data_IF_076893263218
#
_entry.id   IF_076893263218
#
_cell.length_a   1.000
_cell.length_b   1.000
_cell.length_c   1.000
_cell.angle_alpha   90.00
_cell.angle_beta   90.00
_cell.angle_gamma   90.00
#
_symmetry.space_group_name_H-M   'P 1'
#
loop_
_entity.id
_entity.type
_entity.pdbx_description
1 polymer ?
#
# COMPACT_ATOMS: atom_id res chain seq x y z
N UNK A 1 38.18 -92.21 62.82
CA UNK A 1 39.06 -91.25 62.15
C UNK A 1 41.14 -91.44 62.90
N UNK A 2 41.40 -92.12 62.19
CA UNK A 2 42.73 -92.82 62.23
C UNK A 2 43.46 -91.43 63.26
N UNK A 3 44.03 -91.63 64.26
CA UNK A 3 44.96 -90.56 65.16
C UNK A 3 46.57 -90.44 64.68
N UNK A 4 46.99 -89.57 64.07
CA UNK A 4 48.35 -89.63 63.70
C UNK A 4 49.10 -89.79 64.12
N UNK A 5 50.00 -90.88 64.04
CA UNK A 5 51.39 -91.15 65.04
C UNK A 5 52.79 -90.85 64.63
N UNK A 6 53.19 -89.92 65.45
CA UNK A 6 54.48 -90.09 65.19
C UNK A 6 55.81 -90.80 66.09
N UNK A 7 56.82 -91.53 65.25
CA UNK A 7 57.70 -91.90 65.64
C UNK A 7 58.68 -90.97 66.39
N UNK A 8 59.31 -91.34 67.67
CA UNK A 8 60.24 -90.92 68.43
C UNK A 8 61.78 -90.88 68.21
N UNK A 9 62.58 -90.26 67.36
CA UNK A 9 63.95 -90.30 66.46
C UNK A 9 64.57 -90.92 67.92
N UNK A 10 64.50 -90.29 69.08
CA UNK A 10 65.76 -90.94 69.61
C UNK A 10 65.35 -91.89 70.66
N UNK A 11 64.20 -92.61 70.65
CA UNK A 11 64.31 -93.67 71.31
C UNK A 11 63.11 -94.58 70.93
N UNK A 12 62.42 -94.43 69.55
CA UNK A 12 61.51 -95.08 68.60
C UNK A 12 60.26 -95.49 69.23
N UNK A 13 59.85 -94.68 70.44
CA UNK A 13 58.32 -94.97 70.91
C UNK A 13 57.37 -94.57 69.88
N UNK A 14 56.41 -95.08 69.83
CA UNK A 14 55.16 -94.39 69.09
C UNK A 14 54.10 -93.27 69.73
N UNK A 15 54.70 -92.11 69.61
CA UNK A 15 53.98 -91.36 69.88
C UNK A 15 52.39 -90.82 69.40
N UNK A 16 51.29 -91.10 69.69
CA UNK A 16 50.31 -91.04 69.34
C UNK A 16 49.95 -89.11 69.53
N UNK A 17 49.39 -88.84 68.12
CA UNK A 17 48.80 -87.00 68.24
C UNK A 17 47.51 -87.09 68.72
N UNK A 18 47.58 -87.73 69.97
CA UNK A 18 46.21 -87.32 70.66
C UNK A 18 45.69 -85.85 71.21
N UNK A 19 44.53 -85.66 70.84
CA UNK A 19 43.61 -84.01 71.19
C UNK A 19 44.60 -83.48 72.06
N UNK A 20 44.83 -83.59 73.17
CA UNK A 20 45.77 -83.85 74.01
C UNK A 20 46.86 -83.22 74.07
N UNK A 21 47.41 -83.46 72.76
CA UNK A 21 49.14 -82.92 72.37
C UNK A 21 49.22 -81.82 71.28
N UNK A 22 47.65 -81.41 70.87
CA UNK A 22 47.64 -80.38 69.47
C UNK A 22 47.13 -79.24 70.02
N UNK A 23 45.69 -79.91 71.33
CA UNK A 23 45.37 -78.96 72.16
C UNK A 23 45.62 -77.56 72.61
N UNK A 24 47.00 -77.65 72.93
CA UNK A 24 48.34 -76.40 72.99
C UNK A 24 48.26 -75.06 72.23
N UNK A 25 49.02 -75.82 70.96
CA UNK A 25 49.23 -74.92 69.77
C UNK A 25 47.99 -74.82 69.04
N UNK A 26 46.51 -75.59 68.91
CA UNK A 26 45.23 -75.02 68.32
C UNK A 26 44.42 -73.70 69.19
N UNK A 27 45.24 -73.83 70.61
CA UNK A 27 44.58 -72.93 71.35
C UNK A 27 45.65 -71.67 71.28
N UNK A 28 46.76 -71.73 71.08
CA UNK A 28 47.66 -70.48 70.86
C UNK A 28 47.23 -69.92 69.22
N UNK A 29 47.44 -70.94 68.78
CA UNK A 29 46.75 -70.34 66.98
C UNK A 29 45.39 -69.62 67.00
N UNK A 30 44.26 -69.89 67.98
CA UNK A 30 43.13 -69.68 67.79
C UNK A 30 43.12 -67.95 68.80
N UNK A 31 43.73 -68.21 70.27
CA UNK A 31 44.25 -66.50 70.61
C UNK A 31 44.72 -65.93 69.43
N UNK A 32 45.40 -66.05 68.57
CA UNK A 32 46.24 -65.42 67.86
C UNK A 32 45.40 -64.90 67.01
N UNK A 33 44.55 -65.52 65.75
CA UNK A 33 43.61 -65.42 65.44
C UNK A 33 42.37 -64.56 65.91
N UNK A 34 41.84 -64.67 67.06
CA UNK A 34 40.56 -63.78 68.21
C UNK A 34 41.36 -62.49 68.51
N UNK A 35 42.98 -62.41 68.57
CA UNK A 35 43.46 -61.10 68.33
C UNK A 35 43.65 -60.08 67.00
N UNK A 36 43.37 -61.43 66.33
CA UNK A 36 43.71 -60.14 64.77
C UNK A 36 42.34 -60.25 64.37
N UNK A 37 41.06 -60.81 64.65
CA UNK A 37 39.75 -60.38 64.38
C UNK A 37 39.62 -59.53 65.25
N UNK A 38 39.87 -58.67 66.46
CA UNK A 38 39.12 -58.10 67.33
C UNK A 38 40.35 -56.62 67.06
N UNK A 39 41.01 -56.98 66.27
CA UNK A 39 41.97 -55.65 66.02
C UNK A 39 41.78 -55.47 64.71
N UNK A 40 41.10 -56.10 63.73
CA UNK A 40 40.50 -55.61 62.33
C UNK A 40 38.99 -55.17 62.52
N UNK A 41 38.31 -55.93 64.27
CA UNK A 41 37.39 -55.23 64.06
C UNK A 41 36.95 -53.35 64.48
N UNK A 42 38.52 -53.44 65.53
CA UNK A 42 38.68 -52.25 65.73
C UNK A 42 38.74 -51.28 64.67
N UNK A 43 39.69 -51.53 63.94
CA UNK A 43 40.28 -50.95 62.78
C UNK A 43 38.79 -50.50 61.74
N UNK A 44 38.45 -51.36 61.13
CA UNK A 44 36.89 -51.07 60.63
C UNK A 44 35.97 -50.34 61.33
N UNK A 45 36.03 -50.56 62.28
CA UNK A 45 35.14 -49.62 63.41
C UNK A 45 35.54 -48.36 63.74
N UNK A 46 36.82 -47.78 63.07
CA UNK A 46 37.11 -46.70 63.23
C UNK A 46 36.97 -46.37 61.80
N UNK A 47 37.43 -46.97 61.03
CA UNK A 47 37.30 -46.20 59.05
C UNK A 47 35.65 -45.85 59.30
N UNK A 48 34.91 -46.53 59.62
CA UNK A 48 33.64 -46.72 59.81
C UNK A 48 32.78 -45.17 60.47
N UNK A 49 33.60 -45.10 61.58
CA UNK A 49 33.05 -44.01 62.27
C UNK A 49 33.86 -42.82 61.40
N UNK A 50 35.00 -43.03 60.92
CA UNK A 50 35.80 -41.77 60.46
C UNK A 50 35.35 -41.36 58.85
N UNK A 51 34.20 -42.32 58.11
CA UNK A 51 33.67 -42.20 56.93
C UNK A 51 32.25 -41.33 57.24
N UNK A 52 31.06 -41.94 58.21
CA UNK A 52 30.15 -41.21 58.54
C UNK A 52 30.71 -39.82 59.29
N UNK A 53 31.68 -39.30 60.14
CA UNK A 53 32.31 -38.36 60.28
C UNK A 53 32.00 -37.40 59.25
N UNK A 54 32.78 -37.63 58.05
CA UNK A 54 32.84 -37.49 56.40
C UNK A 54 31.32 -36.97 56.00
N UNK A 55 30.59 -37.78 55.82
CA UNK A 55 29.48 -37.73 55.11
C UNK A 55 28.78 -37.13 56.09
N UNK A 56 28.43 -36.42 57.31
CA UNK A 56 28.15 -35.27 58.17
C UNK A 56 28.59 -34.48 57.70
N UNK A 57 30.38 -34.16 57.27
CA UNK A 57 30.53 -32.94 57.16
C UNK A 57 30.02 -32.55 56.11
N UNK A 58 30.12 -33.36 54.70
CA UNK A 58 29.54 -33.25 53.35
C UNK A 58 28.32 -32.35 53.02
N UNK A 59 27.66 -33.46 54.17
CA UNK A 59 26.15 -33.22 54.33
C UNK A 59 25.69 -31.72 54.30
N UNK A 60 26.46 -31.22 55.47
CA UNK A 60 26.28 -30.09 56.16
C UNK A 60 27.12 -28.92 55.25
N UNK A 61 27.92 -28.80 54.58
CA UNK A 61 28.77 -28.28 53.65
C UNK A 61 27.74 -28.09 52.49
N UNK A 62 26.76 -29.35 51.97
CA UNK A 62 26.05 -28.75 50.82
C UNK A 62 24.89 -28.06 51.16
N UNK A 63 24.36 -28.25 52.24
CA UNK A 63 23.34 -27.20 53.31
C UNK A 63 23.89 -26.03 53.04
N UNK A 64 24.93 -25.41 53.34
CA UNK A 64 25.54 -24.47 53.48
C UNK A 64 25.91 -23.66 52.25
N UNK A 65 26.33 -24.75 51.15
CA UNK A 65 26.20 -24.34 50.42
C UNK A 65 25.29 -24.04 49.18
N UNK A 66 23.86 -24.48 49.35
CA UNK A 66 22.49 -24.56 48.73
C UNK A 66 21.94 -23.72 49.14
N UNK A 67 22.02 -22.82 50.48
CA UNK A 67 21.65 -21.52 51.21
C UNK A 67 22.57 -20.39 50.93
N UNK A 68 23.99 -20.52 50.89
CA UNK A 68 24.34 -19.22 50.07
C UNK A 68 23.86 -18.75 48.56
N UNK A 69 23.79 -19.87 47.85
CA UNK A 69 23.65 -20.05 46.39
C UNK A 69 21.88 -19.82 46.04
N UNK A 70 21.12 -20.27 46.92
CA UNK A 70 19.34 -19.46 47.80
C UNK A 70 19.61 -18.29 47.42
N UNK A 71 20.57 -17.64 48.42
CA UNK A 71 20.18 -16.14 48.49
C UNK A 71 21.32 -15.20 47.70
N UNK A 72 22.17 -15.59 46.94
CA UNK A 72 22.72 -14.84 45.82
C UNK A 72 21.57 -14.94 44.73
N UNK A 73 21.00 -16.06 44.26
CA UNK A 73 19.99 -16.01 43.54
C UNK A 73 18.81 -15.34 44.04
N UNK A 74 18.18 -14.97 44.87
CA UNK A 74 17.32 -14.09 45.91
C UNK A 74 17.88 -12.58 45.54
N UNK A 75 19.03 -12.03 45.76
CA UNK A 75 19.78 -10.67 45.52
C UNK A 75 19.57 -10.39 44.24
N UNK A 76 19.95 -11.64 43.35
CA UNK A 76 19.95 -11.13 41.98
C UNK A 76 18.56 -10.79 40.93
N UNK A 77 17.43 -11.97 41.29
CA UNK A 77 16.41 -12.08 40.94
C UNK A 77 15.89 -10.82 41.22
N UNK A 78 16.29 -10.01 42.60
CA UNK A 78 15.47 -8.78 43.27
C UNK A 78 16.31 -7.71 42.34
N UNK A 79 17.53 -7.65 42.12
CA UNK A 79 18.12 -6.70 41.21
C UNK A 79 17.42 -6.45 39.83
N UNK A 80 17.23 -7.85 39.28
CA UNK A 80 16.84 -7.44 37.76
C UNK A 80 15.86 -7.41 37.85
N UNK A 81 14.83 -7.64 38.64
CA UNK A 81 13.30 -6.88 39.00
C UNK A 81 13.04 -5.69 38.82
N UNK A 82 14.25 -4.97 39.88
CA UNK A 82 14.36 -3.28 40.00
C UNK A 82 14.96 -3.05 38.82
N UNK A 83 15.94 -3.09 37.93
CA UNK A 83 16.42 -3.06 36.49
C UNK A 83 14.95 -2.69 35.66
N UNK A 84 14.64 -3.82 35.61
CA UNK A 84 13.77 -3.97 34.89
C UNK A 84 12.06 -3.33 34.98
N UNK A 85 12.15 -3.15 36.28
CA UNK A 85 10.88 -2.10 36.58
C UNK A 85 10.61 -0.31 36.37
N UNK A 86 12.91 0.01 36.30
CA UNK A 86 13.03 0.92 35.91
C UNK A 86 13.31 1.26 34.76
N UNK A 87 13.62 0.23 33.65
CA UNK A 87 13.20 0.54 32.27
C UNK A 87 11.95 0.54 32.10
N UNK A 88 11.23 -0.69 32.19
CA UNK A 88 9.89 -0.62 32.08
C UNK A 88 8.98 1.21 32.20
N UNK A 89 9.59 1.40 33.36
CA UNK A 89 8.88 2.90 33.74
C UNK A 89 9.60 4.38 32.99
N UNK A 90 10.36 4.26 32.60
CA UNK A 90 10.97 5.15 31.34
C UNK A 90 10.88 4.56 29.70
N UNK A 91 10.66 4.02 29.66
CA UNK A 91 10.11 3.64 28.23
C UNK A 91 8.83 3.79 28.25
N UNK A 92 7.71 3.72 29.22
CA UNK A 92 6.34 4.13 29.35
C UNK A 92 6.09 5.71 28.96
N UNK A 93 7.32 6.39 30.21
CA UNK A 93 7.41 7.97 30.19
C UNK A 93 7.98 8.64 28.59
N UNK A 94 8.60 7.62 28.17
CA UNK A 94 9.19 8.40 27.22
C UNK A 94 7.96 7.98 25.61
N UNK A 95 7.28 7.00 26.11
CA UNK A 95 6.31 6.93 25.22
C UNK A 95 5.17 7.79 25.37
N UNK A 96 4.92 8.32 26.67
CA UNK A 96 3.93 9.36 26.89
C UNK A 96 4.34 10.84 26.67
N UNK A 97 5.52 11.20 26.76
CA UNK A 97 6.06 12.24 26.39
C UNK A 97 6.04 12.42 24.84
N UNK A 98 6.24 11.13 24.13
CA UNK A 98 5.97 11.31 22.48
C UNK A 98 4.46 11.58 22.02
N UNK A 99 3.55 10.73 22.94
CA UNK A 99 2.31 10.91 22.60
C UNK A 99 1.84 12.40 22.98
N UNK A 100 2.60 13.42 23.89
CA UNK A 100 1.58 14.56 24.54
C UNK A 100 1.90 15.30 23.35
N UNK A 101 3.32 15.24 23.02
CA UNK A 101 4.00 15.83 21.64
C UNK A 101 3.38 15.88 20.41
N UNK A 102 2.75 14.51 20.26
CA UNK A 102 2.14 14.55 18.57
C UNK A 102 0.64 15.12 19.08
N UNK A 103 -0.20 15.08 20.32
CA UNK A 103 -1.59 15.68 20.63
C UNK A 103 -1.04 16.93 20.29
N UNK A 104 0.09 18.15 20.69
CA UNK A 104 0.45 19.31 20.85
C UNK A 104 0.28 19.82 19.38
N UNK A 105 1.08 18.73 18.80
CA UNK A 105 1.36 19.45 17.05
C UNK A 105 0.06 18.72 16.33
N UNK A 106 -0.91 17.88 17.02
CA UNK A 106 -1.82 18.21 16.09
C UNK A 106 -3.48 19.07 16.22
N UNK A 107 -2.89 19.52 17.58
CA UNK A 107 -4.10 20.49 18.48
C UNK A 107 -3.80 21.70 17.65
N UNK A 108 -2.37 21.77 17.36
CA UNK A 108 -1.97 23.42 16.19
C UNK A 108 -2.47 23.25 14.71
N UNK A 109 -1.74 22.02 14.20
CA UNK A 109 -2.60 21.79 12.94
C UNK A 109 -4.38 22.18 12.82
N UNK A 110 -4.38 21.22 13.62
CA UNK A 110 -6.07 21.63 13.70
C UNK A 110 -6.86 23.58 13.73
N UNK A 111 -5.79 24.13 14.78
CA UNK A 111 -6.09 25.63 14.99
C UNK A 111 -5.97 26.02 13.47
N UNK A 112 -4.47 25.68 12.94
CA UNK A 112 -4.47 26.97 11.49
C UNK A 112 -5.73 25.86 10.63
N UNK A 113 -6.17 25.14 10.52
CA UNK A 113 -7.08 24.38 9.75
C UNK A 113 -8.48 25.35 9.50
N UNK A 114 -8.86 25.05 11.39
CA UNK A 114 -10.57 26.06 11.68
C UNK A 114 -10.00 27.90 11.05
N UNK A 115 -8.51 28.33 10.56
CA UNK A 115 -8.46 29.76 10.98
C UNK A 115 -8.80 29.85 8.91
N UNK A 116 -7.54 28.90 8.33
CA UNK A 116 -7.97 28.58 7.21
C UNK A 116 -9.33 28.72 6.54
N UNK A 117 -10.23 27.42 7.33
CA UNK A 117 -11.63 27.26 6.90
C UNK A 117 -12.68 28.60 6.99
N UNK A 118 -12.02 29.22 8.05
CA UNK A 118 -12.96 30.30 8.69
C UNK A 118 -12.63 31.93 7.90
N UNK A 119 -11.36 31.89 7.16
CA UNK A 119 -11.19 33.00 5.93
C UNK A 119 -11.60 32.22 4.69
N UNK A 120 -11.49 31.19 4.50
CA UNK A 120 -12.15 30.67 2.82
C UNK A 120 -13.67 31.13 2.98
N UNK A 121 -14.52 30.40 4.72
CA UNK A 121 -15.70 31.23 4.08
C UNK A 121 -16.22 32.39 4.44
N UNK A 122 -15.64 33.36 4.79
CA UNK A 122 -15.21 34.87 4.61
C UNK A 122 -15.22 34.86 3.37
N UNK A 123 -14.21 34.76 2.50
CA UNK A 123 -14.26 34.99 1.04
C UNK A 123 -15.36 34.48 0.24
N UNK A 124 -15.64 33.46 0.61
CA UNK A 124 -17.03 32.79 -0.04
C UNK A 124 -18.36 34.06 0.13
N UNK A 125 -17.99 33.78 1.39
CA UNK A 125 -19.28 35.30 1.60
C UNK A 125 -19.24 36.40 1.28
N UNK A 126 -17.90 37.25 0.46
CA UNK A 126 -18.06 38.48 0.68
C UNK A 126 -17.98 38.20 -1.39
N UNK A 127 -17.46 36.93 -1.84
CA UNK A 127 -17.86 36.94 -3.52
C UNK A 127 -19.18 36.75 -3.48
N UNK A 128 -19.92 36.31 -2.95
CA UNK A 128 -21.57 35.91 -3.12
C UNK A 128 -22.19 37.27 -2.71
N UNK A 129 -21.75 38.83 -1.80
CA UNK A 129 -22.08 40.02 -1.69
C UNK A 129 -21.87 40.58 -2.83
N UNK A 130 -20.40 40.51 -3.42
CA UNK A 130 -20.18 40.93 -4.33
C UNK A 130 -20.58 41.03 -5.66
N UNK A 131 -21.06 39.39 -6.20
CA UNK A 131 -22.10 39.15 -6.77
C UNK A 131 -23.49 39.59 -6.65
N UNK A 132 -24.06 40.04 -6.19
CA UNK A 132 -25.56 40.74 -5.64
C UNK A 132 -25.15 41.88 -5.69
N UNK A 133 -24.10 42.52 -5.35
CA UNK A 133 -23.81 43.86 -5.86
C UNK A 133 -23.86 43.89 -7.31
N UNK A 134 -22.96 43.51 -7.71
CA UNK A 134 -23.11 43.34 -9.13
C UNK A 134 -24.01 43.42 -10.26
N UNK A 135 -25.23 42.21 -9.67
CA UNK A 135 -26.13 41.86 -10.77
C UNK A 135 -27.19 43.12 -10.36
N UNK A 136 -27.40 43.54 -9.00
CA UNK A 136 -28.54 44.80 -8.87
C UNK A 136 -28.04 45.97 -9.52
N UNK A 137 -26.60 45.93 -9.75
CA UNK A 137 -26.09 47.16 -10.54
C UNK A 137 -26.17 46.82 -11.75
N UNK A 138 -26.16 46.44 -12.33
CA UNK A 138 -26.60 45.58 -13.81
C UNK A 138 -27.92 45.91 -13.83
N UNK A 139 -28.77 45.50 -13.30
CA UNK A 139 -30.15 45.58 -13.12
C UNK A 139 -30.63 47.10 -13.28
N UNK A 140 -29.98 47.94 -12.58
CA UNK A 140 -30.00 49.08 -12.18
C UNK A 140 -29.23 49.94 -14.01
N UNK A 141 -28.87 49.73 -14.24
CA UNK A 141 -27.94 49.95 -15.65
C UNK A 141 -29.18 49.74 -17.02
N UNK A 142 -29.49 48.97 -16.79
CA UNK A 142 -30.55 48.34 -17.89
C UNK A 142 -31.85 48.82 -17.77
N UNK A 143 -32.42 49.39 -16.57
CA UNK A 143 -33.31 50.51 -16.54
C UNK A 143 -32.68 51.49 -16.76
N UNK A 144 -31.63 52.24 -16.66
CA UNK A 144 -31.53 52.97 -16.86
C UNK A 144 -31.04 53.78 -18.21
N UNK A 145 -31.07 52.79 -18.93
CA UNK A 145 -30.62 52.63 -20.41
C UNK A 145 -32.09 52.56 -21.38
N UNK A 146 -32.61 51.67 -20.74
CA UNK A 146 -34.05 51.41 -21.47
C UNK A 146 -35.20 53.09 -20.60
N UNK A 147 -35.23 53.66 -19.66
CA UNK A 147 -35.39 54.94 -19.75
C UNK A 147 -34.51 55.94 -20.41
N UNK A 148 -33.47 55.72 -20.85
CA UNK A 148 -32.23 56.67 -21.84
C UNK A 148 -33.38 56.68 -23.26
N UNK A 149 -33.65 55.08 -23.34
CA UNK A 149 -34.25 54.64 -24.77
C UNK A 149 -35.51 55.33 -25.31
N UNK A 150 -36.21 54.64 -24.06
CA UNK A 150 -37.66 55.41 -24.01
C UNK A 150 -37.77 57.22 -24.18
N UNK A 151 -36.64 57.65 -23.50
CA UNK A 151 -37.09 59.24 -23.39
C UNK A 151 -36.50 59.74 -25.25
N UNK A 152 -35.69 58.90 -24.90
CA UNK A 152 -34.91 59.10 -27.01
C UNK A 152 -35.83 58.82 -28.06
N UNK A 153 -36.75 58.27 -27.97
CA UNK A 153 -38.29 57.58 -28.36
C UNK A 153 -38.98 58.53 -28.07
N UNK A 154 -39.27 59.12 -26.87
CA UNK A 154 -40.19 60.26 -26.56
C UNK A 154 -39.89 61.55 -27.84
N UNK A 155 -38.38 61.72 -27.30
CA UNK A 155 -37.77 62.77 -28.32
C UNK A 155 -38.19 62.90 -29.74
N UNK A 156 -37.74 61.25 -30.14
CA UNK A 156 -38.04 61.35 -31.58
C UNK A 156 -39.25 61.16 -31.83
N UNK A 157 -40.38 60.90 -31.01
CA UNK A 157 -42.00 61.05 -31.64
C UNK A 157 -42.27 62.37 -31.80
N UNK A 158 -42.12 63.25 -30.75
CA UNK A 158 -42.45 64.81 -30.73
C UNK A 158 -41.75 65.70 -31.54
N UNK A 159 -40.60 65.18 -32.31
CA UNK A 159 -39.93 65.85 -33.32
C UNK A 159 -40.64 65.67 -34.70
N UNK A 160 -40.91 63.89 -34.86
CA UNK A 160 -41.69 63.61 -36.12
C UNK A 160 -43.13 63.87 -36.15
N UNK A 161 -43.63 64.49 -35.06
CA UNK A 161 -45.48 64.40 -35.14
C UNK A 161 -45.41 66.22 -35.69
N UNK A 162 -44.04 66.87 -35.48
CA UNK A 162 -44.10 67.91 -36.49
C UNK A 162 -43.31 68.15 -38.16
N UNK A 163 -43.33 66.84 -38.06
CA UNK A 163 -42.62 66.86 -39.73
C UNK A 163 -44.01 66.12 -40.39
N UNK A 164 -44.87 65.00 -39.79
CA UNK A 164 -45.98 64.48 -40.24
C UNK A 164 -46.95 64.89 -40.26
N UNK A 165 -47.43 66.04 -41.13
CA UNK A 165 -48.73 66.27 -41.51
C UNK A 165 -48.94 66.75 -43.05
N UNK A 166 -47.53 66.08 -43.62
CA UNK A 166 -47.89 66.50 -45.32
C UNK A 166 -46.96 65.14 -45.82
N UNK A 167 -47.42 63.95 -46.11
CA UNK A 167 -46.95 62.62 -46.61
C UNK A 167 -47.71 60.94 -46.53
N UNK A 168 -48.75 60.96 -46.87
CA UNK A 168 -49.32 59.91 -47.18
C UNK A 168 -48.74 58.92 -46.82
N UNK A 169 -49.96 58.02 -45.96
CA UNK A 169 -50.31 56.68 -46.44
C UNK A 169 -49.59 56.18 -47.76
N UNK A 170 -48.59 55.16 -47.42
CA UNK A 170 -48.30 54.09 -48.59
C UNK A 170 -47.05 53.10 -48.04
N UNK A 171 -46.78 52.94 -47.01
CA UNK A 171 -45.89 51.93 -46.41
C UNK A 171 -46.52 51.22 -45.27
N UNK A 172 -47.32 51.08 -45.08
CA UNK A 172 -48.03 49.86 -44.16
C UNK A 172 -48.29 48.54 -44.67
N UNK A 173 -48.52 48.38 -46.05
CA UNK A 173 -48.54 47.39 -46.69
C UNK A 173 -47.20 46.38 -46.80
N UNK A 174 -46.32 46.65 -46.42
CA UNK A 174 -45.55 45.45 -46.92
C UNK A 174 -44.54 45.00 -45.67
N UNK A 175 -45.44 45.16 -44.54
CA UNK A 175 -44.36 44.49 -42.98
C UNK A 175 -45.80 43.43 -43.16
N UNK A 176 -46.62 43.21 -43.31
CA UNK A 176 -48.04 42.06 -42.77
C UNK A 176 -47.21 40.54 -43.73
N UNK A 177 -46.26 40.46 -44.56
CA UNK A 177 -45.46 39.40 -44.84
C UNK A 177 -44.47 39.17 -44.63
N UNK A 178 -44.17 39.11 -43.44
CA UNK A 178 -42.32 38.50 -42.69
C UNK A 178 -43.22 38.21 -41.68
N UNK A 179 -44.30 37.75 -41.69
CA UNK A 179 -44.89 36.71 -40.21
C UNK A 179 -44.08 35.18 -40.82
N UNK A 180 -44.79 34.91 -41.97
CA UNK A 180 -44.21 33.61 -42.76
C UNK A 180 -42.99 33.27 -42.48
N UNK A 181 -41.88 34.02 -41.99
CA UNK A 181 -40.30 33.52 -42.03
C UNK A 181 -40.17 32.99 -40.13
N UNK A 182 -41.00 33.51 -39.39
CA UNK A 182 -40.62 32.92 -38.19
C UNK A 182 -41.28 31.13 -37.68
N UNK A 183 -42.05 30.76 -38.77
CA UNK A 183 -42.06 29.02 -38.35
C UNK A 183 -41.17 28.43 -38.41
N UNK A 184 -39.52 28.70 -39.45
CA UNK A 184 -38.86 27.97 -39.38
C UNK A 184 -38.11 27.46 -38.39
N UNK A 185 -38.21 28.62 -37.03
CA UNK A 185 -36.90 28.29 -36.03
C UNK A 185 -37.28 27.75 -34.81
N UNK A 186 -39.53 27.30 -34.77
CA UNK A 186 -39.86 26.46 -33.50
C UNK A 186 -39.57 24.64 -33.72
N UNK A 187 -38.90 24.08 -35.06
CA UNK A 187 -38.08 23.26 -35.41
C UNK A 187 -37.14 22.75 -34.83
N UNK A 188 -36.18 24.03 -34.30
CA UNK A 188 -34.84 23.70 -33.86
C UNK A 188 -35.03 23.61 -32.53
N UNK A 189 -35.49 24.08 -31.72
CA UNK A 189 -36.09 24.48 -30.38
C UNK A 189 -36.44 22.79 -29.51
N UNK A 190 -37.49 22.08 -30.82
CA UNK A 190 -38.00 20.58 -30.03
C UNK A 190 -36.59 19.55 -30.26
N UNK A 191 -35.88 20.00 -31.33
CA UNK A 191 -34.65 19.48 -31.20
C UNK A 191 -33.66 19.36 -29.54
N UNK A 192 -33.38 20.47 -28.90
CA UNK A 192 -33.01 20.14 -27.88
C UNK A 192 -33.05 19.50 -26.58
N UNK A 193 -34.77 19.74 -26.80
CA UNK A 193 -35.55 19.49 -25.67
C UNK A 193 -35.69 17.40 -25.40
N UNK A 194 -34.74 17.39 -26.63
CA UNK A 194 -34.58 15.69 -26.47
C UNK A 194 -33.31 15.43 -25.87
N UNK A 195 -32.33 16.34 -25.35
CA UNK A 195 -30.84 15.83 -25.17
C UNK A 195 -31.11 15.84 -23.21
N UNK A 196 -32.01 15.74 -22.99
CA UNK A 196 -32.33 15.60 -21.37
C UNK A 196 -32.23 13.45 -21.43
N UNK A 197 -32.85 13.13 -22.60
CA UNK A 197 -33.29 11.70 -22.67
C UNK A 197 -31.97 10.71 -22.21
N UNK A 198 -30.56 11.17 -22.05
CA UNK A 198 -29.08 10.09 -22.14
C UNK A 198 -29.02 10.27 -20.65
N UNK A 199 -29.11 11.23 -20.08
CA UNK A 199 -29.29 11.11 -18.29
C UNK A 199 -30.93 10.08 -17.87
N UNK A 200 -31.68 10.58 -17.81
CA UNK A 200 -33.07 10.15 -18.03
C UNK A 200 -33.04 8.59 -18.39
N UNK A 201 -32.37 8.51 -19.19
CA UNK A 201 -32.21 6.90 -19.67
C UNK A 201 -31.37 5.89 -18.82
N UNK A 202 -30.36 6.50 -18.17
CA UNK A 202 -29.17 5.72 -17.40
C UNK A 202 -29.60 5.64 -16.21
N UNK A 203 -30.29 6.38 -15.61
CA UNK A 203 -31.11 6.04 -14.51
C UNK A 203 -32.02 5.35 -14.23
N UNK A 204 -32.76 5.24 -15.13
CA UNK A 204 -33.41 3.76 -15.34
C UNK A 204 -32.92 2.40 -15.63
N UNK A 205 -32.05 2.74 -16.32
CA UNK A 205 -31.49 1.50 -16.04
C UNK A 205 -30.35 0.90 -14.58
N UNK A 206 -30.02 1.83 -13.79
CA UNK A 206 -29.32 1.69 -12.45
C UNK A 206 -30.39 1.24 -11.64
N UNK A 207 -32.13 1.94 -11.93
CA UNK A 207 -32.96 1.40 -11.29
C UNK A 207 -33.31 0.11 -11.36
N UNK A 208 -32.88 0.31 -12.44
CA UNK A 208 -33.89 -1.65 -13.01
C UNK A 208 -33.09 -3.04 -12.63
N UNK A 209 -31.30 -2.16 -12.66
CA UNK A 209 -30.48 -3.28 -12.05
C UNK A 209 -30.46 -3.74 -10.88
N UNK A 210 -30.49 -2.28 -9.71
CA UNK A 210 -31.31 -2.81 -8.66
C UNK A 210 -32.50 -3.55 -8.33
N UNK A 211 -33.49 -3.13 -8.60
CA UNK A 211 -34.69 -3.97 -9.19
C UNK A 211 -34.58 -5.02 -8.92
N UNK A 212 -33.72 -5.31 -10.15
CA UNK A 212 -33.83 -6.96 -10.24
C UNK A 212 -32.78 -7.83 -9.58
N UNK A 213 -31.95 -7.26 -8.82
CA UNK A 213 -31.13 -7.97 -7.36
C UNK A 213 -32.02 -7.94 -6.54
N UNK A 214 -32.65 -6.78 -6.09
CA UNK A 214 -33.08 -6.95 -5.14
C UNK A 214 -34.89 -7.79 -5.27
N UNK A 215 -34.96 -8.04 -6.20
CA UNK A 215 -36.13 -9.21 -6.46
C UNK A 215 -35.54 -10.69 -6.67
N UNK A 216 -34.59 -10.41 -7.07
CA UNK A 216 -33.55 -12.00 -7.26
C UNK A 216 -32.83 -12.12 -5.97
N UNK A 217 -32.28 -11.71 -4.82
CA UNK A 217 -31.66 -11.87 -3.78
C UNK A 217 -32.76 -10.80 -2.77
N UNK A 218 -33.70 -11.38 -1.90
CA UNK A 218 -34.67 -10.43 -0.95
C UNK A 218 -33.59 -10.59 0.24
N UNK A 219 -32.71 -11.40 0.26
CA UNK A 219 -32.03 -11.61 2.05
C UNK A 219 -30.50 -10.42 1.33
N UNK A 220 -30.30 -9.78 0.34
CA UNK A 220 -28.97 -9.25 0.64
C UNK A 220 -29.22 -7.66 0.45
N UNK A 221 -28.11 -7.08 0.77
CA UNK A 221 -28.84 -5.42 1.28
C UNK A 221 -27.70 -5.07 -0.04
N UNK A 222 -28.56 -4.23 -0.90
CA UNK A 222 -28.14 -3.26 -1.84
C UNK A 222 -28.44 -2.19 -1.81
N UNK A 223 -27.22 -1.28 -1.95
CA UNK A 223 -27.17 0.07 -1.69
C UNK A 223 -26.74 1.14 -2.66
N UNK A 224 -27.81 1.77 -2.88
CA UNK A 224 -27.41 2.48 -3.85
C UNK A 224 -26.20 3.58 -3.79
N UNK A 225 -25.03 3.59 -4.42
CA UNK A 225 -23.85 4.86 -4.23
C UNK A 225 -24.26 6.05 -5.00
N UNK A 226 -23.86 7.15 -4.21
CA UNK A 226 -24.55 8.37 -4.83
C UNK A 226 -23.84 9.00 -5.53
N UNK A 227 -24.36 9.52 -6.80
CA UNK A 227 -23.54 10.33 -7.93
C UNK A 227 -22.86 11.35 -7.26
N UNK A 228 -21.48 11.18 -7.63
CA UNK A 228 -20.37 12.03 -7.03
C UNK A 228 -19.37 11.79 -6.06
N UNK A 229 -19.84 10.83 -5.79
CA UNK A 229 -18.93 10.01 -4.72
C UNK A 229 -18.24 8.75 -5.29
N UNK A 230 -16.96 8.24 -5.29
CA UNK A 230 -16.17 7.09 -5.84
C UNK A 230 -16.87 5.88 -5.39
N UNK A 231 -17.83 5.05 -6.62
CA UNK A 231 -18.50 3.89 -6.48
C UNK A 231 -19.03 3.57 -7.30
N UNK A 232 -19.36 2.26 -7.98
CA UNK A 232 -19.96 1.95 -8.88
C UNK A 232 -21.45 2.13 -8.67
N UNK A 233 -22.61 1.99 -9.70
CA UNK A 233 -23.76 2.03 -9.33
C UNK A 233 -24.99 1.74 -8.38
N UNK A 234 -24.25 0.58 -8.25
CA UNK A 234 -25.10 -0.46 -6.78
C UNK A 234 -23.50 -1.51 -5.72
N UNK A 235 -24.16 -1.35 -4.93
CA UNK A 235 -23.05 -2.37 -3.79
C UNK A 235 -24.44 -3.29 -2.96
N UNK A 236 -23.73 -4.80 -3.60
CA UNK A 236 -24.52 -5.95 -3.42
C UNK A 236 -23.87 -6.29 -1.77
N UNK A 237 -24.73 -6.19 -0.86
CA UNK A 237 -23.57 -7.16 0.27
C UNK A 237 -24.53 -8.41 0.20
N UNK A 238 -23.80 -9.25 -0.14
CA UNK A 238 -24.03 -10.67 -0.01
C UNK A 238 -24.28 -11.35 1.71
N UNK A 239 -25.63 -11.48 2.07
CA UNK A 239 -25.98 -12.23 3.20
C UNK A 239 -26.24 -13.77 3.58
N UNK A 240 -25.53 -14.45 3.71
CA UNK A 240 -25.47 -15.87 4.52
C UNK A 240 -26.61 -16.21 4.49
N UNK A 241 -26.77 -18.12 4.35
CA UNK A 241 -28.03 -18.30 5.20
C UNK A 241 -28.56 -17.94 6.81
N UNK A 242 -27.17 -17.92 7.27
CA UNK A 242 -27.51 -17.58 9.09
C UNK A 242 -27.49 -16.08 9.04
N UNK A 243 -27.47 -15.11 8.00
CA UNK A 243 -28.11 -14.07 8.45
C UNK A 243 -26.62 -13.07 8.52
N UNK A 244 -25.08 -13.70 8.04
CA UNK A 244 -23.52 -12.81 7.94
C UNK A 244 -23.45 -12.39 6.81
N UNK A 245 -22.86 -11.47 7.15
CA UNK A 245 -22.33 -11.06 5.94
C UNK A 245 -21.14 -11.79 4.98
N UNK A 246 -21.23 -12.38 3.82
CA UNK A 246 -20.15 -13.11 3.42
C UNK A 246 -19.50 -12.49 2.26
N UNK A 247 -19.77 -11.04 2.16
CA UNK A 247 -18.62 -10.46 0.92
C UNK A 247 -19.51 -9.59 0.08
N UNK A 248 -19.15 -8.48 -0.34
CA UNK A 248 -19.52 -7.74 -1.33
C UNK A 248 -19.33 -7.56 -2.51
N UNK A 249 -20.27 -7.48 -3.62
CA UNK A 249 -19.86 -7.05 -5.21
C UNK A 249 -20.33 -5.03 -5.35
N UNK A 250 -19.27 -5.08 -5.73
CA UNK A 250 -19.49 -3.75 -6.90
C UNK A 250 -20.36 -4.04 -8.52
N UNK A 251 -21.55 -3.16 -8.41
CA UNK A 251 -21.53 -3.33 -9.85
C UNK A 251 -21.89 -1.81 -10.57
N UNK A 252 -21.10 -1.86 -11.78
CA UNK A 252 -21.63 -0.48 -12.51
C UNK A 252 -22.22 -0.78 -13.76
N UNK A 253 -23.32 -0.02 -14.18
CA UNK A 253 -24.07 -0.15 -15.31
C UNK A 253 -23.49 1.02 -16.69
N UNK A 254 -22.89 0.26 -17.75
CA UNK A 254 -22.81 1.33 -18.64
C UNK A 254 -23.67 1.06 -19.96
N UNK A 255 -24.53 1.88 -20.57
CA UNK A 255 -25.41 2.09 -21.43
C UNK A 255 -24.33 3.17 -22.93
N UNK A 256 -23.85 1.98 -23.15
CA UNK A 256 -22.58 2.90 -24.72
C UNK A 256 -22.69 2.01 -25.67
N UNK A 257 -22.68 2.63 -26.87
CA UNK A 257 -22.46 1.52 -28.03
C UNK A 257 -20.96 0.71 -28.55
N UNK A 258 -19.99 2.10 -27.76
CA UNK A 258 -18.43 1.74 -27.59
C UNK A 258 -18.01 1.18 -26.48
N UNK A 259 -17.70 -0.17 -26.52
CA UNK A 259 -16.50 -0.43 -25.34
C UNK A 259 -15.64 0.53 -24.88
N UNK A 260 -15.32 0.88 -23.43
CA UNK A 260 -14.05 1.33 -23.65
C UNK A 260 -13.04 0.87 -22.28
N UNK A 261 -11.93 0.65 -22.47
CA UNK A 261 -11.06 -0.16 -21.19
C UNK A 261 -10.69 1.01 -20.27
N UNK A 262 -11.24 1.85 -20.18
CA UNK A 262 -10.91 2.83 -18.89
C UNK A 262 -11.64 2.67 -18.11
N UNK A 263 -13.03 2.11 -17.96
CA UNK A 263 -13.59 1.44 -17.35
C UNK A 263 -13.92 0.41 -16.47
N UNK A 264 -12.23 -0.38 -17.21
CA UNK A 264 -12.17 -1.64 -16.34
C UNK A 264 -11.24 -0.88 -15.37
N UNK A 265 -10.19 0.33 -15.24
CA UNK A 265 -9.38 0.87 -13.97
C UNK A 265 -10.52 1.90 -13.34
N UNK A 266 -11.00 2.44 -13.80
CA UNK A 266 -11.63 3.14 -12.78
C UNK A 266 -13.06 2.39 -11.74
N UNK A 267 -13.70 1.04 -12.29
CA UNK A 267 -13.83 0.13 -11.46
C UNK A 267 -13.43 -0.48 -10.43
N UNK A 268 -11.84 -0.93 -10.54
CA UNK A 268 -11.00 -0.93 -9.94
C UNK A 268 -10.73 -0.52 -8.92
N UNK A 269 -10.92 1.12 -8.97
CA UNK A 269 -10.48 1.63 -8.20
C UNK A 269 -11.36 1.88 -7.05
N UNK A 270 -12.62 2.10 -7.71
CA UNK A 270 -13.97 2.19 -6.79
C UNK A 270 -14.14 0.85 -5.89
N UNK A 271 -14.08 -0.06 -6.45
CA UNK A 271 -13.88 -1.47 -5.92
C UNK A 271 -13.06 -1.40 -4.65
N UNK A 272 -11.53 -1.08 -4.94
CA UNK A 272 -10.72 -0.74 -3.56
C UNK A 272 -11.61 0.42 -2.09
N UNK A 273 -12.05 1.67 -3.12
CA UNK A 273 -12.59 2.03 -1.90
C UNK A 273 -13.71 1.71 -1.17
N UNK A 274 -14.65 1.20 -2.03
CA UNK A 274 -15.69 0.44 -1.44
C UNK A 274 -15.63 -1.19 -0.48
N UNK A 275 -13.73 -1.33 -0.83
CA UNK A 275 -13.99 -3.14 0.10
C UNK A 275 -14.58 -3.81 -0.39
N UNK A 276 -14.43 -4.03 -2.07
CA UNK A 276 -16.01 -4.99 -2.15
C UNK A 276 -14.75 -6.07 -2.62
N UNK A 277 -15.47 -7.27 -2.71
CA UNK A 277 -14.28 -8.59 -2.75
C UNK A 277 -14.26 -8.70 -4.32
N UNK A 278 -15.34 -8.30 -5.31
CA UNK A 278 -15.97 -8.26 -6.56
C UNK A 278 -16.30 -7.66 -7.06
N UNK A 279 -16.06 -7.16 -8.74
CA UNK A 279 -15.83 -6.03 -9.30
C UNK A 279 -17.08 -6.73 -10.86
N UNK A 280 -18.51 -5.86 -10.77
CA UNK A 280 -18.69 -6.20 -11.72
C UNK A 280 -19.19 -5.22 -13.10
N UNK A 281 -18.96 -5.45 -14.68
CA UNK A 281 -19.74 -4.29 -15.28
C UNK A 281 -20.50 -4.89 -15.95
N UNK A 282 -21.59 -4.17 -15.84
CA UNK A 282 -22.92 -4.74 -16.92
C UNK A 282 -22.91 -4.00 -18.32
N UNK A 283 -22.88 -4.47 -19.77
CA UNK A 283 -22.73 -3.54 -20.47
C UNK A 283 -23.31 -4.35 -21.47
N UNK A 284 -24.04 -3.18 -22.42
CA UNK A 284 -24.36 -3.69 -23.68
C UNK A 284 -23.53 -3.82 -25.10
N UNK A 285 -22.20 -3.33 -25.06
CA UNK A 285 -21.24 -3.31 -26.04
C UNK A 285 -20.25 -3.53 -24.93
N UNK A 286 -19.78 -5.43 -25.49
CA UNK A 286 -18.92 -6.01 -24.59
C UNK A 286 -17.52 -5.86 -25.45
N UNK A 287 -16.06 -6.15 -24.86
CA UNK A 287 -15.23 -6.01 -25.47
C UNK A 287 -14.98 -7.18 -26.43
N UNK A 288 -13.74 -6.97 -27.45
CA UNK A 288 -14.35 -7.70 -28.67
C UNK A 288 -14.08 -9.35 -28.65
N UNK A 289 -13.38 -9.87 -27.58
CA UNK A 289 -13.30 -11.38 -27.25
C UNK A 289 -14.58 -12.28 -25.98
N UNK A 290 -15.14 -10.85 -25.71
CA UNK A 290 -16.26 -11.34 -24.77
C UNK A 290 -17.93 -11.65 -25.47
N UNK A 291 -18.18 -12.88 -25.23
CA UNK A 291 -19.92 -12.77 -26.16
C UNK A 291 -20.14 -12.80 -25.18
N UNK A 292 -20.75 -13.25 -23.76
CA UNK A 292 -21.82 -13.73 -22.69
C UNK A 292 -20.96 -12.62 -21.49
N UNK A 293 -20.43 -12.80 -20.74
CA UNK A 293 -19.22 -12.73 -19.91
C UNK A 293 -18.18 -13.05 -19.47
N UNK A 294 -17.15 -12.36 -19.02
CA UNK A 294 -15.74 -13.09 -18.59
C UNK A 294 -15.00 -12.41 -17.98
N UNK A 295 -14.00 -12.62 -17.21
CA UNK A 295 -13.03 -12.16 -16.12
C UNK A 295 -12.30 -11.43 -17.09
N UNK A 296 -11.97 -9.71 -17.18
CA UNK A 296 -11.02 -8.96 -17.92
C UNK A 296 -10.52 -8.11 -16.93
N UNK A 297 -9.65 -8.00 -17.09
CA UNK A 297 -8.53 -8.00 -16.07
C UNK A 297 -9.03 -7.84 -14.52
N UNK A 298 -9.32 -9.09 -14.35
CA UNK A 298 -10.00 -9.03 -12.55
C UNK A 298 -11.31 -8.35 -12.43
N UNK A 299 -11.78 -7.65 -13.27
CA UNK A 299 -12.56 -7.30 -13.44
C UNK A 299 -14.10 -8.66 -14.74
N UNK A 300 -15.24 -8.74 -13.53
CA UNK A 300 -16.69 -9.41 -14.29
C UNK A 300 -16.83 -8.43 -15.42
N UNK A 301 -16.76 -8.81 -16.88
CA UNK A 301 -17.60 -8.09 -17.65
C UNK A 301 -18.83 -8.62 -18.07
N UNK A 302 -20.38 -8.38 -17.96
CA UNK A 302 -21.68 -9.25 -18.49
C UNK A 302 -22.57 -8.32 -19.14
N UNK A 303 -23.29 -9.31 -20.30
CA UNK A 303 -24.35 -8.43 -21.09
C UNK A 303 -25.62 -8.89 -19.66
N UNK A 304 -26.55 -7.36 -19.67
CA UNK A 304 -27.50 -7.58 -19.16
C UNK A 304 -28.54 -8.48 -19.19
N UNK A 305 -28.79 -9.25 -20.24
CA UNK A 305 -29.08 -10.87 -20.44
C UNK A 305 -28.74 -11.72 -19.45
N UNK A 306 -27.22 -11.70 -19.38
CA UNK A 306 -26.96 -12.87 -18.12
C UNK A 306 -26.33 -12.20 -16.99
N UNK A 307 -26.94 -10.99 -16.41
CA UNK A 307 -26.58 -10.60 -15.13
C UNK A 307 -27.20 -11.52 -14.54
N UNK A 308 -28.64 -11.63 -14.58
CA UNK A 308 -29.31 -12.78 -13.33
C UNK A 308 -27.97 -13.86 -13.04
N UNK A 309 -28.00 -14.96 -13.66
CA UNK A 309 -26.96 -15.96 -13.54
C UNK A 309 -25.85 -15.88 -13.22
N UNK A 310 -25.56 -14.92 -13.36
CA UNK A 310 -24.15 -14.22 -13.42
C UNK A 310 -23.79 -13.85 -11.62
N UNK A 311 -25.00 -13.18 -11.25
CA UNK A 311 -25.07 -12.93 -9.83
C UNK A 311 -25.13 -14.00 -8.90
N UNK A 312 -25.85 -14.65 -9.35
CA UNK A 312 -26.46 -16.55 -8.28
C UNK A 312 -25.00 -17.09 -8.66
N UNK A 313 -23.77 -16.88 -9.36
CA UNK A 313 -22.81 -17.80 -9.54
C UNK A 313 -21.44 -17.17 -8.57
N UNK A 314 -21.78 -15.91 -8.45
CA UNK A 314 -20.97 -14.79 -7.66
C UNK A 314 -21.19 -15.02 -6.29
N UNK A 315 -22.45 -14.60 -5.98
CA UNK A 315 -23.13 -14.66 -5.13
C UNK A 315 -22.91 -15.93 -4.17
N UNK A 316 -23.20 -16.83 -4.80
CA UNK A 316 -22.91 -18.86 -4.12
C UNK A 316 -21.14 -18.61 -3.89
N UNK A 317 -20.47 -18.03 -4.69
CA UNK A 317 -19.09 -18.38 -4.45
C UNK A 317 -18.81 -17.34 -3.15
N UNK A 318 -19.48 -16.03 -3.20
CA UNK A 318 -19.04 -15.39 -1.98
C UNK A 318 -19.49 -15.99 -0.44
N UNK A 319 -20.58 -17.20 -0.45
CA UNK A 319 -21.37 -17.86 0.64
C UNK A 319 -20.64 -18.97 0.71
N UNK A 320 -20.35 -19.52 0.18
CA UNK A 320 -19.24 -20.39 0.20
C UNK A 320 -17.52 -19.87 1.10
N UNK A 321 -17.11 -19.05 0.30
CA UNK A 321 -15.71 -18.44 1.00
C UNK A 321 -15.89 -17.57 2.53
N UNK A 322 -17.23 -17.46 2.49
CA UNK A 322 -17.41 -16.62 3.83
C UNK A 322 -17.64 -17.81 4.64
N UNK A 323 -18.14 -18.32 4.34
CA UNK A 323 -18.68 -20.10 5.20
C UNK A 323 -17.14 -20.63 5.85
N UNK A 324 -16.20 -20.75 4.61
CA UNK A 324 -14.55 -21.86 4.96
C UNK A 324 -13.67 -20.46 5.82
N UNK A 325 -14.30 -18.91 5.89
CA UNK A 325 -13.41 -17.91 6.46
C UNK A 325 -13.90 -18.20 7.85
N UNK A 326 -15.45 -17.99 8.31
CA UNK A 326 -15.93 -18.88 9.59
C UNK A 326 -15.34 -19.66 10.33
N UNK A 327 -15.33 -21.19 9.44
CA UNK A 327 -15.01 -21.98 10.00
C UNK A 327 -13.57 -21.98 10.71
N UNK A 328 -12.70 -20.77 9.87
CA UNK A 328 -11.43 -20.52 10.22
C UNK A 328 -11.02 -20.39 11.27
N UNK A 329 -12.45 -19.46 12.07
CA UNK A 329 -12.13 -17.83 12.86
C UNK A 329 -12.69 -18.73 14.38
N UNK A 330 -12.17 -19.61 14.27
CA UNK A 330 -11.69 -20.44 15.54
C UNK A 330 -10.69 -20.49 15.96
N UNK A 331 -9.69 -20.42 15.50
CA UNK A 331 -8.29 -20.64 16.08
C UNK A 331 -7.15 -19.90 15.28
N UNK A 332 -7.02 -18.07 15.66
CA UNK A 332 -5.95 -17.54 14.87
C UNK A 332 -5.35 -17.30 15.92
N UNK A 333 -4.21 -17.11 15.70
CA UNK A 333 -2.84 -16.59 16.63
C UNK A 333 -2.52 -15.22 15.75
N UNK A 334 -2.45 -14.26 16.59
CA UNK A 334 -1.85 -13.28 15.58
C UNK A 334 -1.02 -13.37 14.74
N UNK A 335 -0.22 -14.13 14.47
CA UNK A 335 0.95 -14.82 13.63
C UNK A 335 -0.05 -15.48 12.09
N UNK A 336 -1.44 -16.15 12.51
CA UNK A 336 -2.44 -15.87 11.39
C UNK A 336 -3.02 -14.99 10.78
N UNK A 337 -3.35 -14.01 11.58
CA UNK A 337 -4.14 -12.55 11.28
C UNK A 337 -3.07 -12.28 10.35
N UNK A 338 -1.60 -12.05 10.51
CA UNK A 338 -0.62 -11.32 9.66
C UNK A 338 -0.58 -12.30 8.52
N UNK A 339 -0.51 -13.52 8.41
CA UNK A 339 -0.75 -14.32 7.37
C UNK A 339 -1.90 -14.04 6.42
N UNK A 340 -2.84 -13.94 6.95
CA UNK A 340 -3.78 -13.64 6.60
C UNK A 340 -4.46 -12.43 5.77
N UNK A 341 -3.86 -11.59 6.41
CA UNK A 341 -3.70 -10.15 5.90
C UNK A 341 -2.83 -10.31 4.44
N UNK A 342 -1.74 -10.96 4.73
CA UNK A 342 -0.84 -11.17 3.63
C UNK A 342 -1.35 -11.94 2.18
N UNK A 343 -2.02 -13.15 2.32
CA UNK A 343 -2.80 -13.84 1.03
C UNK A 343 -4.05 -13.34 1.18
N UNK A 344 -4.65 -11.87 1.86
CA UNK A 344 -6.18 -11.77 1.60
C UNK A 344 -5.93 -10.57 0.51
N UNK A 345 -7.35 -10.81 -0.23
CA UNK A 345 -7.73 -9.65 -0.94
C UNK A 345 -7.27 -8.35 -0.86
N UNK A 346 -7.37 -7.91 0.37
CA UNK A 346 -6.91 -6.31 0.91
C UNK A 346 -5.48 -6.21 0.39
N UNK A 347 -4.38 -7.40 0.93
CA UNK A 347 -3.16 -7.21 0.41
C UNK A 347 -2.86 -6.97 -1.35
N UNK A 348 -3.38 -8.28 -1.47
CA UNK A 348 -3.52 -8.29 -3.03
C UNK A 348 -3.85 -7.20 -3.64
N UNK A 349 -4.86 -6.41 -3.32
CA UNK A 349 -5.52 -4.95 -4.22
C UNK A 349 -4.29 -4.19 -4.08
N UNK A 350 -3.17 -3.77 -2.80
CA UNK A 350 -2.50 -2.47 -2.47
C UNK A 350 -1.36 -3.00 -3.28
N UNK A 351 -1.27 -4.60 -3.76
CA UNK A 351 0.45 -4.81 -4.45
C UNK A 351 -0.15 -4.51 -5.76
N UNK A 352 -1.39 -5.02 -6.25
CA UNK A 352 -1.66 -4.62 -7.84
C UNK A 352 -1.68 -3.04 -7.66
N UNK A 353 -2.53 -1.93 -7.30
CA UNK A 353 -2.32 -0.52 -7.00
C UNK A 353 -1.05 -0.13 -7.35
N UNK A 354 -0.15 -0.79 -6.41
CA UNK A 354 1.45 -0.70 -6.76
C UNK A 354 1.92 -0.96 -8.21
N UNK A 355 1.69 -2.37 -8.23
CA UNK A 355 2.06 -2.17 -10.12
C UNK A 355 1.49 -1.91 -10.85
N UNK A 356 0.11 -0.98 -11.28
CA UNK A 356 -0.68 -0.70 -11.83
C UNK A 356 0.12 0.62 -12.07
N UNK A 357 0.28 1.75 -11.05
CA UNK A 357 0.92 3.02 -10.37
C UNK A 357 2.05 2.80 -11.43
N UNK A 358 3.16 1.80 -11.28
CA UNK A 358 4.49 1.50 -11.81
C UNK A 358 4.56 1.07 -13.10
N UNK A 359 3.31 0.42 -13.82
CA UNK A 359 3.36 0.06 -15.28
C UNK A 359 2.83 1.41 -15.92
N UNK A 360 1.60 2.21 -15.24
CA UNK A 360 1.30 3.75 -15.89
C UNK A 360 2.21 4.59 -16.11
N UNK A 361 3.14 4.82 -14.90
CA UNK A 361 5.07 5.52 -14.97
C UNK A 361 5.66 5.27 -15.86
N UNK A 362 5.65 4.03 -16.21
CA UNK A 362 6.92 3.21 -17.26
C UNK A 362 5.94 3.83 -18.84
N UNK A 363 4.86 3.21 -18.87
CA UNK A 363 4.27 3.83 -20.15
C UNK A 363 4.37 5.17 -20.56
N UNK A 364 4.15 6.25 -19.86
CA UNK A 364 4.30 7.61 -19.34
C UNK A 364 5.69 8.14 -20.32
N UNK A 365 6.35 7.28 -19.53
CA UNK A 365 7.90 7.67 -19.65
C UNK A 365 8.28 7.64 -20.45
N UNK A 366 8.00 6.36 -21.43
CA UNK A 366 8.33 5.79 -22.51
C UNK A 366 7.53 6.56 -24.07
N UNK A 367 6.33 7.12 -23.69
CA UNK A 367 5.92 8.15 -24.29
C UNK A 367 6.23 9.26 -24.14
N UNK A 368 6.83 10.17 -23.34
CA UNK A 368 7.88 11.32 -23.28
C UNK A 368 9.37 10.61 -24.28
N UNK A 369 10.11 9.78 -23.79
CA UNK A 369 11.08 9.12 -24.30
C UNK A 369 10.79 9.25 -26.20
N UNK A 370 9.90 8.60 -26.52
CA UNK A 370 9.68 8.69 -27.69
C UNK A 370 9.14 10.55 -28.13
N UNK A 371 8.45 10.83 -28.02
CA UNK A 371 8.64 12.88 -28.15
C UNK A 371 9.55 13.09 -28.17
N UNK A 372 10.53 13.23 -26.90
CA UNK A 372 11.62 13.73 -26.95
C UNK A 372 12.87 13.57 -28.05
N UNK A 373 13.23 11.94 -28.53
CA UNK A 373 13.39 11.30 -29.02
C UNK A 373 12.99 12.19 -31.16
N UNK A 374 11.84 12.24 -31.10
CA UNK A 374 11.06 12.66 -32.28
C UNK A 374 11.55 14.27 -32.37
N UNK A 375 11.42 15.05 -31.20
CA UNK A 375 12.05 16.27 -31.48
C UNK A 375 13.44 16.17 -31.96
N UNK A 376 14.13 15.87 -30.97
CA UNK A 376 16.32 15.68 -31.22
C UNK A 376 15.99 15.56 -32.49
N UNK A 377 15.57 14.40 -33.16
CA UNK A 377 15.56 14.24 -34.55
C UNK A 377 15.06 15.57 -35.92
N UNK A 378 13.84 16.46 -35.28
CA UNK A 378 13.75 17.66 -35.74
C UNK A 378 14.99 17.89 -35.64
N UNK A 379 15.19 18.74 -34.56
CA UNK A 379 16.35 19.71 -34.22
C UNK A 379 17.34 19.60 -34.77
N UNK A 380 17.99 18.04 -34.97
CA UNK A 380 18.87 17.48 -35.68
C UNK A 380 19.19 17.53 -37.18
N UNK A 381 18.07 17.33 -37.60
CA UNK A 381 18.30 18.07 -38.90
C UNK A 381 17.62 19.78 -39.42
N UNK A 382 17.81 20.22 -38.47
CA UNK A 382 17.43 21.92 -38.79
C UNK A 382 18.62 22.34 -38.48
N UNK A 383 19.57 21.71 -37.06
CA UNK A 383 20.76 22.24 -37.07
C UNK A 383 21.92 21.89 -38.66
N UNK A 384 21.69 20.50 -39.11
CA UNK A 384 21.99 20.18 -40.61
C UNK A 384 21.55 21.04 -41.52
N UNK A 385 20.63 21.57 -41.71
CA UNK A 385 20.37 22.56 -42.65
C UNK A 385 20.91 23.38 -42.31
N UNK A 386 20.70 23.91 -41.63
CA UNK A 386 21.27 25.34 -40.74
C UNK A 386 23.04 25.50 -41.19
N UNK A 387 24.13 24.32 -40.99
CA UNK A 387 24.95 23.95 -41.02
C UNK A 387 25.51 23.64 -42.44
N UNK A 388 25.10 23.10 -43.21
CA UNK A 388 24.95 22.75 -44.71
C UNK A 388 24.65 24.41 -45.36
N UNK A 389 23.72 24.95 -45.06
CA UNK A 389 23.76 26.38 -45.84
C UNK A 389 24.98 27.18 -45.57
N UNK A 390 25.39 27.45 -44.22
CA UNK A 390 26.32 28.07 -43.80
C UNK A 390 27.91 27.37 -44.14
N UNK A 391 27.91 26.48 -44.84
CA UNK A 391 29.05 25.44 -44.95
C UNK A 391 29.25 25.99 -46.67
N UNK A 392 28.17 25.76 -47.76
CA UNK A 392 27.55 26.05 -48.61
C UNK A 392 27.87 27.97 -49.03
N UNK A 393 27.50 28.12 -48.61
CA UNK A 393 27.81 29.93 -48.55
C UNK A 393 29.05 30.51 -48.46
N UNK A 394 29.96 29.84 -47.72
CA UNK A 394 31.15 29.80 -47.01
C UNK A 394 32.05 29.51 -48.16
N UNK A 395 31.40 27.96 -48.68
CA UNK A 395 32.39 27.73 -49.86
C UNK A 395 31.85 28.73 -51.41
N UNK A 396 31.09 29.00 -51.58
CA UNK A 396 30.57 29.76 -52.46
C UNK A 396 31.51 31.55 -52.20
N UNK A 397 31.51 31.90 -51.24
CA UNK A 397 32.38 33.15 -51.08
C UNK A 397 33.92 32.67 -51.41
N UNK A 398 34.45 31.57 -50.77
CA UNK A 398 35.45 31.31 -51.21
C UNK A 398 36.09 30.93 -52.96
N UNK A 399 34.71 30.53 -53.51
CA UNK A 399 34.91 30.38 -54.90
C UNK A 399 34.98 31.74 -55.54
N UNK A 400 34.22 32.60 -54.90
CA UNK A 400 34.07 34.05 -55.50
C UNK A 400 35.43 35.27 -55.33
N UNK A 401 35.78 35.42 -54.15
CA UNK A 401 36.85 35.91 -53.70
C UNK A 401 38.21 35.20 -53.44
N UNK A 402 38.39 33.92 -53.83
CA UNK A 402 39.69 33.90 -53.62
C UNK A 402 39.82 33.53 -52.26
N UNK A 403 41.57 32.91 -51.60
CA UNK A 403 41.73 33.05 -50.71
C UNK A 403 41.97 33.61 -49.58
N UNK A 404 41.00 35.28 -49.49
CA UNK A 404 41.22 36.27 -48.94
C UNK A 404 40.48 36.71 -47.57
N UNK A 405 39.19 35.25 -47.51
CA UNK A 405 38.55 35.46 -46.87
C UNK A 405 38.88 35.05 -45.11
N UNK A 406 38.72 35.40 -44.48
CA UNK A 406 39.42 34.84 -43.03
C UNK A 406 38.31 33.28 -42.89
N UNK A 407 39.01 32.36 -42.36
CA UNK A 407 38.05 31.22 -41.65
C UNK A 407 37.37 31.93 -40.27
N UNK A 408 36.85 31.19 -40.61
CA UNK A 408 35.28 30.76 -39.06
C UNK A 408 35.84 29.79 -38.75
N UNK A 409 36.08 30.17 -37.37
CA UNK A 409 36.29 28.80 -36.32
C UNK A 409 35.43 28.11 -35.89
N UNK A 410 35.35 27.05 -36.21
CA UNK A 410 34.06 25.95 -36.46
C UNK A 410 34.36 25.38 -37.17
N UNK A 411 34.20 25.32 -38.62
CA UNK A 411 34.77 25.16 -40.03
C UNK A 411 35.65 24.62 -40.68
N UNK A 412 36.59 24.82 -39.83
CA UNK A 412 38.25 24.26 -40.12
C UNK A 412 38.21 22.64 -40.01
N UNK A 413 38.94 21.97 -41.05
CA UNK A 413 39.33 20.38 -41.26
C UNK A 413 40.70 20.63 -40.66
N UNK A 414 40.74 21.04 -38.61
CA UNK A 414 41.39 20.27 -38.72
C UNK A 414 42.54 19.50 -38.79
N UNK A 415 43.44 19.26 -39.75
CA UNK A 415 44.08 17.99 -39.85
C UNK A 415 45.04 17.61 -38.72
N UNK A 416 44.48 15.97 -38.51
CA UNK A 416 45.03 15.40 -37.42
C UNK A 416 46.74 15.28 -37.73
N UNK A 417 47.05 16.02 -37.02
CA UNK A 417 48.58 15.85 -37.12
C UNK A 417 48.80 14.36 -36.12
N UNK A 418 49.28 13.26 -37.14
CA UNK A 418 50.02 12.04 -36.57
C UNK A 418 50.95 12.45 -35.48
N UNK A 419 50.99 11.59 -34.07
CA UNK A 419 51.42 11.95 -33.00
C UNK A 419 52.92 12.05 -33.56
N UNK A 420 53.70 12.96 -32.70
CA UNK A 420 54.93 13.00 -32.51
C UNK A 420 55.93 11.89 -31.80
N UNK A 421 56.24 10.82 -32.80
CA UNK A 421 57.00 9.88 -31.96
C UNK A 421 58.01 10.55 -31.36
N UNK A 422 57.98 9.54 -29.98
CA UNK A 422 59.23 10.00 -28.82
C UNK A 422 60.56 10.77 -28.90
N UNK A 423 60.78 11.61 -28.78
CA UNK A 423 61.91 12.38 -28.42
C UNK A 423 61.98 12.27 -26.67
N UNK A 424 63.55 11.17 -26.45
CA UNK A 424 63.69 10.51 -25.05
C UNK A 424 63.86 11.80 -24.61
N UNK A 425 63.99 11.82 -22.85
CA UNK A 425 64.49 13.08 -21.61
C UNK A 425 65.33 11.60 -21.38
N UNK A 426 66.81 12.14 -21.97
CA UNK A 426 67.56 11.46 -21.18
C UNK A 426 68.72 13.08 -20.83
N UNK A 427 68.70 12.88 -19.55
CA UNK A 427 70.13 13.91 -18.59
C UNK A 427 69.79 15.52 -19.22
N UNK A 428 69.15 15.88 -17.70
CA UNK A 428 70.27 16.04 -16.74
C UNK A 428 69.74 16.59 -15.41
N UNK A 429 70.36 15.37 -14.18
CA UNK A 429 70.64 16.18 -12.95
C UNK A 429 71.45 17.01 -12.69
N UNK A 430 71.91 18.41 -12.44
CA UNK A 430 72.53 18.62 -11.65
C UNK A 430 72.68 20.35 -11.34
N UNK A 431 72.31 20.66 -10.39
CA UNK A 431 73.41 21.81 -9.64
C UNK A 431 72.15 23.00 -10.33
N UNK A 432 71.59 24.09 -9.40
CA UNK A 432 72.44 25.39 -9.16
C UNK A 432 72.19 25.67 -7.57
N UNK A 433 74.13 26.24 -6.84
CA UNK A 433 73.88 26.71 -5.95
C UNK A 433 73.60 28.58 -6.31
N UNK A 434 73.33 28.95 -5.04
CA UNK A 434 72.40 30.26 -5.24
C UNK A 434 72.25 30.77 -3.70
#
# INVERSE_FOLDING_TARGET
MSEPTIICPSCKAEIKLTESLAAPLLESTRRDYEKRLAQKDADTAKREAEIRLREEAVTKAKEQLDEQVAEKVRSERNRIAAEEAKKAKLAVQSDLDQKVKELEDLTELMKEREAKLAEAQKAQADLLRKQRELDDAKREFDLTVEKRVQEGLAATREQAKKEAEEGLKLKVLEKEQTIASMQKQIEELKRKAEQGSQQLQGEVQELELEALLRTKFPRDTIEPVPKGEHGGDALQRVIGPNGQLCGTIIWESKRTKNWSDGWLAKLREDQRAAKAEIAVIVSHSLPKDVETFDVVEGVWVTHPKTVSPLAHTLRHTLIEVGCARQASEGQQTKTEMIYQYLTGPRFRHRVEAIVEAFSTMQEDLDKEKKAIIKQWAKREEQIERVMHATAGMYGDLQGIAGKTIQEIEGLELRALNPPDSHQSDANDRVGNEG
#
